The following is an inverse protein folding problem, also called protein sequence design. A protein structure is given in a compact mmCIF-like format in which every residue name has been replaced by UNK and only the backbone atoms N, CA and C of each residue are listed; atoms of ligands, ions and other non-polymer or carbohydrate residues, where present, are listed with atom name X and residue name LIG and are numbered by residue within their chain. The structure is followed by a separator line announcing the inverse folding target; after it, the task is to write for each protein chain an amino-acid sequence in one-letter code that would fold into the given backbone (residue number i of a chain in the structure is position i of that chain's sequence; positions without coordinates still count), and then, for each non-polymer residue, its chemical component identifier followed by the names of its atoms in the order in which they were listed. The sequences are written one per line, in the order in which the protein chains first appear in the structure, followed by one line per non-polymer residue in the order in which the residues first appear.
data_IF_821463022820
#
_entry.id   IF_821463022820
#
_cell.length_a   1.000
_cell.length_b   1.000
_cell.length_c   1.000
_cell.angle_alpha   90.00
_cell.angle_beta   90.00
_cell.angle_gamma   90.00
#
_symmetry.space_group_name_H-M   'P 1'
#
loop_
_entity.id
_entity.type
_entity.pdbx_description
1 polymer ?
#
# COMPACT_ATOMS: atom_id res chain seq x y z
N UNK A 1 0.41 78.66 -15.76
CA UNK A 1 0.84 77.67 -14.89
C UNK A 1 -0.06 76.42 -15.74
N UNK A 2 1.16 75.70 -16.89
CA UNK A 2 0.72 74.00 -16.68
C UNK A 2 1.77 73.60 -18.01
N UNK A 3 2.94 73.11 -17.48
CA UNK A 3 4.68 72.83 -18.73
C UNK A 3 4.07 71.43 -19.37
N UNK A 4 4.37 71.81 -20.49
CA UNK A 4 4.87 70.41 -21.38
C UNK A 4 5.56 69.91 -20.96
N UNK A 5 5.57 68.61 -21.59
CA UNK A 5 6.34 67.61 -22.51
C UNK A 5 6.65 66.08 -22.02
N UNK A 6 6.26 65.40 -23.20
CA UNK A 6 6.73 63.94 -22.86
C UNK A 6 8.34 63.39 -23.42
N UNK A 7 8.89 62.83 -22.28
CA UNK A 7 10.12 62.19 -22.67
C UNK A 7 9.94 60.85 -22.69
N UNK A 8 10.07 60.19 -24.12
CA UNK A 8 10.92 58.78 -24.43
C UNK A 8 11.98 58.42 -23.27
N UNK A 9 11.82 56.64 -23.59
CA UNK A 9 13.48 56.55 -22.39
C UNK A 9 13.30 54.80 -22.94
N UNK A 10 14.14 54.58 -24.17
CA UNK A 10 14.25 53.10 -24.19
C UNK A 10 15.28 52.51 -23.69
N UNK A 11 15.20 51.61 -22.82
CA UNK A 11 16.53 51.22 -22.13
C UNK A 11 16.34 49.89 -22.63
N UNK A 12 17.36 49.50 -23.63
CA UNK A 12 17.87 48.23 -23.71
C UNK A 12 19.01 47.63 -23.30
N UNK A 13 18.41 46.83 -22.27
CA UNK A 13 20.12 45.78 -21.46
C UNK A 13 20.18 44.47 -22.36
N UNK A 14 21.21 44.34 -22.70
CA UNK A 14 21.69 42.90 -23.85
C UNK A 14 22.77 43.02 -22.43
N UNK A 15 23.04 42.18 -21.66
CA UNK A 15 23.85 40.76 -21.26
C UNK A 15 23.40 39.60 -21.17
N UNK A 16 24.49 38.54 -21.19
CA UNK A 16 25.45 37.63 -21.40
C UNK A 16 25.62 36.72 -21.58
N UNK A 17 25.98 35.96 -22.72
CA UNK A 17 26.60 34.46 -22.47
C UNK A 17 26.92 33.59 -21.37
N UNK A 18 26.15 32.86 -21.00
CA UNK A 18 26.80 31.57 -19.88
C UNK A 18 26.42 30.25 -20.27
N UNK A 19 27.03 29.75 -21.39
CA UNK A 19 27.35 28.43 -21.84
C UNK A 19 28.55 27.67 -20.70
N UNK A 20 28.41 26.72 -20.15
CA UNK A 20 29.03 25.73 -19.07
C UNK A 20 27.82 24.43 -18.49
N UNK A 21 28.19 23.43 -19.53
CA UNK A 21 28.57 22.21 -18.85
C UNK A 21 27.45 21.27 -17.89
N UNK A 22 26.56 20.67 -18.79
CA UNK A 22 26.84 18.87 -18.24
C UNK A 22 26.67 18.73 -17.05
N UNK A 23 25.45 18.43 -16.51
CA UNK A 23 24.96 17.40 -15.80
C UNK A 23 24.03 16.77 -15.83
N UNK A 24 24.82 15.08 -16.61
CA UNK A 24 24.07 14.16 -16.60
C UNK A 24 23.05 14.04 -15.66
N UNK A 25 21.53 14.46 -15.92
CA UNK A 25 20.46 13.97 -14.95
C UNK A 25 20.31 12.61 -15.60
N UNK A 26 21.41 11.65 -14.56
CA UNK A 26 20.92 10.97 -13.82
C UNK A 26 19.41 10.88 -13.55
N UNK A 27 18.77 9.83 -14.31
CA UNK A 27 17.42 9.70 -13.76
C UNK A 27 17.50 9.11 -12.51
N UNK A 28 17.24 9.92 -11.47
CA UNK A 28 16.62 9.46 -10.43
C UNK A 28 15.38 8.80 -10.49
N UNK A 29 15.18 7.75 -10.81
CA UNK A 29 13.75 6.62 -10.55
C UNK A 29 13.72 7.24 -9.57
N UNK A 30 12.93 8.38 -9.19
CA UNK A 30 11.74 8.93 -7.99
C UNK A 30 11.05 7.74 -8.36
N UNK A 31 11.10 7.05 -7.66
CA UNK A 31 9.45 5.54 -7.55
C UNK A 31 8.70 5.81 -6.96
N UNK A 32 7.90 6.34 -7.53
CA UNK A 32 7.03 7.36 -6.70
C UNK A 32 6.60 6.53 -5.49
N UNK A 33 6.10 6.61 -4.60
CA UNK A 33 5.77 5.46 -3.36
C UNK A 33 4.64 5.36 -3.53
N UNK A 34 4.59 4.33 -4.36
CA UNK A 34 2.70 4.27 -4.68
C UNK A 34 1.82 4.23 -3.63
N UNK A 35 0.57 4.88 -3.27
CA UNK A 35 -0.14 5.40 -2.30
C UNK A 35 -1.28 4.07 -2.05
N UNK A 36 -0.65 3.12 -1.01
CA UNK A 36 -2.22 2.45 -1.54
C UNK A 36 -3.80 3.05 -0.71
N UNK A 37 -4.19 2.27 -1.56
CA UNK A 37 -5.94 2.44 -1.73
C UNK A 37 -6.57 1.34 -0.68
N UNK A 38 -7.03 1.44 0.39
CA UNK A 38 -7.53 0.92 2.00
C UNK A 38 -8.95 0.04 1.32
N UNK A 39 -9.88 0.86 0.14
CA UNK A 39 -11.02 0.22 0.07
C UNK A 39 -10.70 -0.84 -1.36
N UNK A 40 -10.05 -0.66 -2.19
CA UNK A 40 -9.24 -1.86 -3.17
C UNK A 40 -8.64 -2.67 -2.05
N UNK A 41 -7.90 -2.64 -1.14
CA UNK A 41 -7.62 -3.52 -0.32
C UNK A 41 -8.16 -4.82 0.34
N UNK A 42 -9.41 -3.87 0.52
CA UNK A 42 -10.57 -4.66 0.89
C UNK A 42 -10.86 -5.80 0.29
N UNK A 43 -11.39 -5.35 -1.21
CA UNK A 43 -12.32 -5.95 -1.80
C UNK A 43 -10.58 -6.81 -2.95
N UNK A 44 -9.55 -6.90 -2.44
CA UNK A 44 -8.35 -7.80 -3.05
C UNK A 44 -8.42 -8.69 -1.68
N UNK A 45 -8.55 -8.71 -0.15
CA UNK A 45 -8.48 -9.21 0.65
C UNK A 45 -9.47 -10.90 0.71
N UNK A 46 -10.75 -9.87 0.29
CA UNK A 46 -11.61 -10.89 0.47
C UNK A 46 -12.07 -11.45 -0.81
N UNK A 47 -11.19 -11.12 -1.92
CA UNK A 47 -11.38 -11.54 -3.17
C UNK A 47 -10.29 -12.17 -3.47
N UNK A 48 -9.67 -11.22 -4.67
CA UNK A 48 -8.64 -11.94 -5.58
C UNK A 48 -7.15 -12.82 -4.62
N UNK A 49 -7.25 -11.77 -3.70
CA UNK A 49 -5.75 -12.59 -2.87
C UNK A 49 -6.44 -13.15 -1.93
N UNK A 50 -7.44 -13.84 -1.89
CA UNK A 50 -8.08 -15.30 -0.76
C UNK A 50 -7.25 -15.02 0.57
N UNK A 51 -6.93 -14.24 0.63
CA UNK A 51 -6.17 -13.79 2.60
C UNK A 51 -7.64 -14.20 3.17
N UNK A 52 -8.56 -14.21 3.62
CA UNK A 52 -9.87 -14.47 4.02
C UNK A 52 -10.26 -15.48 3.86
N UNK A 53 -9.53 -16.76 3.32
CA UNK A 53 -9.73 -17.66 3.29
C UNK A 53 -8.69 -18.54 4.80
N UNK A 54 -7.92 -17.82 4.64
CA UNK A 54 -7.07 -18.24 5.57
C UNK A 54 -7.02 -17.37 7.27
N UNK A 55 -6.90 -16.01 7.38
CA UNK A 55 -7.29 -14.72 7.58
C UNK A 55 -8.65 -14.12 8.57
N UNK A 56 -9.66 -15.05 7.59
CA UNK A 56 -11.19 -14.55 7.90
C UNK A 56 -11.50 -13.78 7.22
N UNK A 57 -12.64 -13.37 6.82
CA UNK A 57 -13.43 -12.40 6.39
C UNK A 57 -12.95 -10.58 6.88
N UNK A 58 -12.64 -9.92 6.22
CA UNK A 58 -12.20 -8.84 6.87
C UNK A 58 -11.08 -8.79 7.63
N UNK A 59 -10.11 -10.19 7.64
CA UNK A 59 -8.99 -10.21 9.12
C UNK A 59 -9.76 -11.17 10.13
N UNK A 60 -10.87 -10.86 10.50
CA UNK A 60 -11.90 -11.24 11.69
C UNK A 60 -11.32 -13.17 11.70
N UNK A 61 -10.40 -13.34 12.23
CA UNK A 61 -10.29 -14.68 12.17
C UNK A 61 -11.01 -15.88 11.94
N UNK A 62 -12.03 -16.04 12.82
CA UNK A 62 -12.73 -17.12 12.81
C UNK A 62 -14.48 -16.98 11.44
N UNK A 63 -14.35 -15.65 11.15
CA UNK A 63 -15.08 -15.55 10.45
C UNK A 63 -14.59 -16.18 9.36
N UNK A 64 -14.81 -17.42 9.13
CA UNK A 64 -14.79 -18.30 7.57
C UNK A 64 -16.12 -17.83 6.39
N UNK A 65 -15.14 -17.71 5.29
CA UNK A 65 -16.43 -17.89 4.24
C UNK A 65 -16.58 -19.07 3.99
N UNK A 66 -18.21 -19.37 3.73
CA UNK A 66 -18.37 -20.81 3.78
C UNK A 66 -17.90 -21.27 1.81
N UNK A 67 -17.62 -22.68 2.81
CA UNK A 67 -16.76 -23.68 1.53
C UNK A 67 -17.08 -25.12 1.81
N UNK A 68 -16.98 -26.10 0.62
CA UNK A 68 -17.53 -27.11 1.12
C UNK A 68 -16.08 -27.50 2.33
N UNK A 69 -17.20 -28.51 2.77
CA UNK A 69 -16.75 -29.47 3.65
C UNK A 69 -15.24 -29.97 3.78
N UNK A 70 -14.77 -30.89 2.85
CA UNK A 70 -13.29 -31.18 2.42
C UNK A 70 -12.31 -29.83 2.24
N UNK A 71 -12.91 -28.74 1.51
CA UNK A 71 -12.32 -27.78 0.97
C UNK A 71 -11.93 -26.70 2.38
N UNK A 72 -12.85 -26.65 3.39
CA UNK A 72 -12.39 -26.01 4.39
C UNK A 72 -11.86 -27.03 5.58
N UNK A 73 -11.56 -28.24 5.87
CA UNK A 73 -11.25 -29.25 5.93
C UNK A 73 -9.39 -28.81 5.98
N UNK A 74 -9.25 -28.60 4.51
CA UNK A 74 -8.00 -28.74 4.11
C UNK A 74 -7.57 -27.25 4.42
N UNK A 75 -8.54 -26.09 4.31
CA UNK A 75 -7.85 -24.68 4.63
C UNK A 75 -7.15 -24.80 6.28
N UNK A 76 -8.49 -25.36 7.04
CA UNK A 76 -8.28 -25.41 8.94
C UNK A 76 -6.57 -25.93 8.77
N UNK A 77 -6.31 -26.68 8.36
CA UNK A 77 -4.72 -27.29 8.22
C UNK A 77 -3.78 -25.94 7.89
N UNK A 78 -3.74 -25.95 6.78
CA UNK A 78 -3.04 -24.91 6.10
C UNK A 78 -2.98 -23.28 7.18
N UNK A 79 -4.12 -22.59 7.89
CA UNK A 79 -4.07 -21.61 8.67
C UNK A 79 -4.02 -21.86 9.88
N UNK A 80 -3.49 -22.94 10.79
CA UNK A 80 -3.41 -23.82 11.38
C UNK A 80 -2.34 -22.76 12.69
N UNK A 81 -1.95 -22.10 11.90
CA UNK A 81 -0.80 -20.56 12.67
C UNK A 81 -0.85 -19.58 11.53
N UNK A 82 -2.16 -19.21 11.45
CA UNK A 82 -2.07 -18.01 10.53
C UNK A 82 -2.43 -16.78 11.33
N UNK A 83 -1.73 -15.86 11.75
CA UNK A 83 -1.59 -14.40 12.90
C UNK A 83 -3.20 -14.10 12.48
N UNK A 84 -3.74 -13.18 13.76
CA UNK A 84 -4.59 -12.68 14.19
C UNK A 84 -3.92 -11.09 13.32
N UNK A 85 -4.42 -10.74 11.91
CA UNK A 85 -3.56 -9.70 11.48
C UNK A 85 -3.95 -8.18 12.11
N UNK A 86 -5.42 -8.31 12.54
CA UNK A 86 -5.78 -7.20 13.84
C UNK A 86 -5.08 -7.11 14.81
N UNK A 87 -4.66 -8.07 15.22
CA UNK A 87 -3.82 -7.75 16.91
C UNK A 87 -2.54 -7.28 16.43
N UNK A 88 -2.08 -6.11 16.38
CA UNK A 88 -1.22 -5.67 16.55
C UNK A 88 0.32 -6.10 17.00
N UNK A 89 0.11 -5.81 18.26
CA UNK A 89 0.83 -6.75 19.54
C UNK A 89 1.41 -8.06 18.96
N UNK A 90 0.42 -9.11 18.41
CA UNK A 90 0.73 -10.56 18.25
C UNK A 90 1.72 -10.87 16.55
N UNK A 91 1.72 -9.43 16.30
CA UNK A 91 2.56 -9.54 14.85
C UNK A 91 4.01 -9.71 14.67
N UNK A 92 4.33 -10.37 13.97
CA UNK A 92 6.22 -10.29 13.98
C UNK A 92 6.56 -9.64 13.34
N UNK A 93 6.17 -9.02 11.70
CA UNK A 93 6.37 -8.33 10.99
C UNK A 93 6.08 -6.94 11.09
N UNK A 94 7.53 -6.28 11.23
CA UNK A 94 7.30 -4.95 11.80
C UNK A 94 6.93 -3.71 10.92
N UNK A 95 7.45 -3.61 9.41
CA UNK A 95 7.27 -2.86 8.44
C UNK A 95 6.93 -3.01 7.17
N UNK A 96 6.46 -2.29 6.68
CA UNK A 96 5.33 -2.78 5.14
C UNK A 96 6.24 -3.09 4.14
N UNK A 97 7.71 -2.97 3.81
CA UNK A 97 8.65 -4.11 3.54
C UNK A 97 8.57 -5.72 3.57
N UNK A 98 8.38 -5.94 4.88
CA UNK A 98 8.50 -7.15 5.29
C UNK A 98 7.17 -8.38 4.72
N UNK A 99 6.53 -7.27 5.11
CA UNK A 99 4.79 -7.64 5.00
C UNK A 99 4.22 -7.54 3.77
N UNK A 100 5.04 -6.81 2.65
CA UNK A 100 5.26 -6.61 0.87
C UNK A 100 5.45 -8.35 0.34
N UNK A 101 6.67 -8.26 1.17
CA UNK A 101 7.48 -9.71 0.47
C UNK A 101 6.59 -10.67 1.32
N UNK A 102 6.33 -11.03 2.20
CA UNK A 102 5.75 -12.44 2.71
C UNK A 102 4.24 -12.30 2.24
N UNK A 103 3.49 -11.28 1.55
CA UNK A 103 2.55 -11.31 0.76
C UNK A 103 2.38 -11.91 -0.36
N UNK A 104 3.68 -11.24 -1.17
CA UNK A 104 4.30 -11.54 -2.84
C UNK A 104 5.16 -13.18 -2.83
N UNK A 105 5.45 -13.87 -1.54
CA UNK A 105 6.76 -14.98 -1.62
C UNK A 105 5.73 -16.03 -0.40
N UNK A 106 4.92 -15.72 -0.25
CA UNK A 106 4.52 -16.30 1.01
C UNK A 106 5.14 -16.50 2.25
N UNK A 107 5.10 -17.03 3.23
CA UNK A 107 5.85 -17.55 4.57
C UNK A 107 6.49 -18.67 4.36
N UNK A 108 7.51 -19.04 3.95
CA UNK A 108 8.37 -20.72 4.01
C UNK A 108 7.67 -21.14 5.22
N UNK A 109 7.31 -22.93 5.36
CA UNK A 109 7.09 -23.74 6.20
C UNK A 109 5.90 -23.27 6.59
N UNK A 110 5.06 -22.30 6.57
CA UNK A 110 3.62 -22.33 6.45
C UNK A 110 2.61 -22.43 5.53
N UNK A 111 0.92 -22.24 5.91
CA UNK A 111 0.37 -22.51 4.84
C UNK A 111 0.15 -20.73 3.72
N UNK A 112 0.70 -20.02 4.32
CA UNK A 112 0.92 -18.60 3.54
C UNK A 112 1.63 -18.93 1.99
N UNK A 113 0.95 -19.38 1.26
CA UNK A 113 1.58 -20.03 0.14
C UNK A 113 1.76 -18.20 -1.10
N UNK A 114 2.76 -18.64 -1.65
CA UNK A 114 3.26 -17.33 -2.59
C UNK A 114 1.83 -16.92 -3.77
N UNK A 115 2.04 -15.49 -3.94
CA UNK A 115 1.06 -15.24 -4.73
C UNK A 115 1.47 -14.09 -6.10
N UNK A 116 2.12 -14.62 -7.34
CA UNK A 116 2.00 -14.14 -8.44
C UNK A 116 1.21 -13.49 -8.93
N UNK A 117 0.08 -13.80 -8.67
CA UNK A 117 -1.36 -12.98 -9.55
C UNK A 117 -0.94 -11.48 -9.16
N UNK A 118 -0.70 -11.09 -8.28
CA UNK A 118 -0.80 -9.64 -7.73
C UNK A 118 -0.19 -9.32 -7.48
N UNK A 119 0.10 -7.56 -8.58
CA UNK A 119 0.49 -6.37 -8.97
C UNK A 119 1.27 -5.86 -7.32
N UNK A 120 1.98 -4.78 -8.10
CA UNK A 120 2.73 -4.00 -6.54
C UNK A 120 1.94 -3.26 -6.40
N UNK A 121 0.93 -2.84 -7.06
CA UNK A 121 0.02 -2.20 -6.47
C UNK A 121 -1.10 -2.63 -5.43
N UNK A 122 -1.70 -3.64 -6.21
CA UNK A 122 -2.11 -4.61 -5.39
C UNK A 122 -1.99 -4.76 -4.16
N UNK A 123 -0.46 -5.39 -3.72
CA UNK A 123 0.31 -5.76 -2.81
C UNK A 123 -0.16 -4.55 -1.79
N UNK A 124 0.37 -3.27 -2.19
CA UNK A 124 0.26 -1.86 -1.69
C UNK A 124 -1.02 -1.28 -1.53
N UNK A 125 -2.00 -1.98 -2.08
CA UNK A 125 -3.67 -1.73 -1.71
C UNK A 125 -3.82 -2.53 -0.52
N UNK A 126 -3.24 -3.92 -0.33
CA UNK A 126 -3.93 -5.03 0.62
C UNK A 126 -2.91 -4.45 1.98
N UNK A 127 -1.74 -3.35 1.68
CA UNK A 127 -0.71 -3.21 2.91
C UNK A 127 -1.56 -2.04 3.54
N UNK A 128 -2.50 -0.99 3.07
CA UNK A 128 -3.07 0.17 3.43
C UNK A 128 -3.98 -0.38 4.36
N UNK A 129 -5.09 -1.30 3.32
CA UNK A 129 -6.08 -2.32 4.11
C UNK A 129 -5.79 -2.82 5.39
N UNK A 130 -4.35 -3.45 5.48
CA UNK A 130 -4.09 -4.23 6.71
C UNK A 130 -3.68 -3.21 7.99
N UNK A 131 -3.39 -2.07 7.35
CA UNK A 131 -3.11 -0.72 8.17
C UNK A 131 -3.99 -0.41 8.86
N UNK A 132 -5.45 -0.37 8.11
CA UNK A 132 -7.33 0.43 8.52
C UNK A 132 -7.33 -0.35 9.78
N UNK A 133 -7.40 -1.99 9.65
CA UNK A 133 -7.84 -2.76 10.63
C UNK A 133 -7.35 -2.63 11.76
N UNK A 134 -5.93 -2.58 11.86
CA UNK A 134 -5.31 -1.86 13.10
C UNK A 134 -5.87 -0.69 13.64
N UNK A 135 -5.87 0.42 12.80
CA UNK A 135 -6.31 1.72 13.30
C UNK A 135 -7.58 1.55 14.17
N UNK A 136 -8.66 0.54 13.39
CA UNK A 136 -9.99 0.86 13.97
C UNK A 136 -10.40 0.10 15.81
N UNK A 137 -9.26 -0.82 15.69
CA UNK A 137 -9.23 -1.27 16.71
C UNK A 137 -8.29 -0.15 18.11
N UNK A 138 -7.70 0.46 17.83
CA UNK A 138 -6.81 1.68 18.29
C UNK A 138 -8.40 2.80 18.85
N UNK A 139 -9.44 2.83 18.24
CA UNK A 139 -10.27 3.47 18.88
C UNK A 139 -11.25 2.56 19.48
N UNK A 140 -11.56 2.80 20.72
CA UNK A 140 -12.66 2.17 21.20
C UNK A 140 -13.91 2.50 21.37
N UNK A 141 -14.93 1.89 20.59
CA UNK A 141 -15.73 2.29 20.35
C UNK A 141 -16.52 3.31 18.60
N UNK A 142 -16.47 2.37 17.64
CA UNK A 142 -17.14 2.03 15.90
C UNK A 142 -16.66 0.96 15.80
N UNK A 143 -18.00 0.28 16.32
CA UNK A 143 -18.36 -0.57 15.48
C UNK A 143 -18.92 -0.34 14.43
N UNK A 144 -18.49 0.08 13.05
CA UNK A 144 -19.12 -0.20 11.82
C UNK A 144 -20.28 -1.52 11.49
N UNK A 145 -20.50 -2.13 11.90
CA UNK A 145 -21.78 -2.92 11.89
C UNK A 145 -22.48 -3.14 13.29
#
# INVERSE_FOLDING_TARGET
MHARRLFYGLMLIVMLLSTASGRDAEAADTGTVMKGNAGQGQALFNGKGICHYCHGVDGVLDKKPSLKPDTAAAIAKLSAGAPDLRNRAGLTLKDNKARFRAIREGHPGSGMLPDTTLSDQDITDLLAYLASLRQSQTTPGKSPY
#
